data_IF_619363722450
#
_entry.id   IF_619363722450
#
_cell.length_a   1.000
_cell.length_b   1.000
_cell.length_c   1.000
_cell.angle_alpha   90.00
_cell.angle_beta   90.00
_cell.angle_gamma   90.00
#
_symmetry.space_group_name_H-M   'P 1'
#
loop_
_entity.id
_entity.type
_entity.pdbx_description
1 polymer ?
#
# COMPACT_ATOMS: atom_id res chain seq x y z
N UNK A 1 -9.27 5.73 -1.79
CA UNK A 1 -9.85 5.05 -2.74
C UNK A 1 -9.76 3.55 -3.12
N UNK A 2 -10.61 3.19 -3.21
CA UNK A 2 -10.67 1.86 -3.29
C UNK A 2 -10.64 1.25 -4.73
N UNK A 3 -9.67 0.32 -4.96
CA UNK A 3 -8.76 -0.12 -6.12
C UNK A 3 -9.03 -1.86 -5.90
N UNK A 4 -10.12 -2.10 -6.24
CA UNK A 4 -10.50 -3.98 -6.28
C UNK A 4 -9.65 -4.65 -7.90
N UNK A 5 -9.32 -4.63 -7.72
CA UNK A 5 -8.46 -5.92 -9.13
C UNK A 5 -9.63 -6.47 -9.51
N UNK A 6 -10.66 -6.94 -10.26
CA UNK A 6 -11.37 -8.16 -10.03
C UNK A 6 -10.81 -9.04 -11.25
N UNK A 7 -9.64 -10.17 -11.08
CA UNK A 7 -9.24 -11.06 -11.71
C UNK A 7 -10.42 -12.16 -11.69
N UNK A 8 -11.20 -12.69 -12.57
CA UNK A 8 -12.31 -13.76 -12.90
C UNK A 8 -11.66 -14.97 -12.65
N UNK A 9 -12.08 -15.23 -10.97
CA UNK A 9 -12.16 -16.55 -10.71
C UNK A 9 -11.28 -17.02 -9.71
N UNK A 10 -10.03 -16.87 -9.12
CA UNK A 10 -9.44 -17.45 -8.41
C UNK A 10 -8.70 -16.67 -6.92
N UNK A 11 -8.82 -15.59 -7.11
CA UNK A 11 -7.55 -14.43 -6.08
C UNK A 11 -8.65 -13.33 -5.95
N UNK A 12 -9.35 -12.79 -4.57
CA UNK A 12 -9.96 -12.18 -4.30
C UNK A 12 -8.80 -10.90 -3.11
N UNK A 13 -8.65 -9.93 -3.93
CA UNK A 13 -7.99 -8.86 -3.14
C UNK A 13 -8.78 -7.94 -2.58
N UNK A 14 -8.50 -7.49 -0.80
CA UNK A 14 -9.18 -6.53 -0.28
C UNK A 14 -8.18 -5.68 0.15
N UNK A 15 -8.55 -4.57 -0.25
CA UNK A 15 -6.96 -3.53 0.00
C UNK A 15 -7.85 -2.39 0.28
N UNK A 16 -6.89 -1.91 1.86
CA UNK A 16 -6.82 -0.23 2.42
C UNK A 16 -5.71 -0.09 2.52
N UNK A 17 -5.55 1.16 2.28
CA UNK A 17 -4.01 2.35 2.86
C UNK A 17 -4.55 3.34 3.71
N UNK A 18 -3.70 3.41 4.62
CA UNK A 18 -4.38 4.82 5.84
C UNK A 18 -2.94 5.60 5.82
N UNK A 19 -3.06 6.62 5.59
CA UNK A 19 -1.98 7.61 5.22
C UNK A 19 -2.20 8.88 6.11
N UNK A 20 -1.08 8.88 6.99
CA UNK A 20 -0.80 10.26 7.79
C UNK A 20 0.09 11.68 6.97
N UNK A 21 -0.41 12.80 7.92
CA UNK A 21 0.50 13.85 7.50
C UNK A 21 -0.15 14.82 8.10
N UNK A 22 0.61 15.53 8.24
CA UNK A 22 0.34 17.02 9.24
C UNK A 22 0.02 18.31 8.65
N UNK A 23 -1.65 18.92 9.33
CA UNK A 23 -2.38 19.13 8.19
C UNK A 23 -1.94 20.56 7.79
N UNK A 24 -0.81 21.18 8.71
CA UNK A 24 -0.04 22.25 8.63
C UNK A 24 0.79 22.89 7.72
N UNK A 25 1.21 21.74 7.02
CA UNK A 25 1.85 21.44 5.74
C UNK A 25 0.65 21.86 4.60
N UNK A 26 -0.25 21.25 4.51
CA UNK A 26 -1.14 21.55 3.39
C UNK A 26 -1.77 23.23 3.35
N UNK A 27 -1.42 23.69 5.16
CA UNK A 27 -2.32 25.26 5.46
C UNK A 27 -0.90 26.09 4.77
N UNK A 28 0.00 25.56 4.16
CA UNK A 28 1.56 26.12 4.01
C UNK A 28 2.04 26.70 5.24
N UNK A 29 2.23 25.97 6.26
CA UNK A 29 3.46 26.11 7.25
C UNK A 29 4.66 25.71 6.50
N UNK A 30 5.87 26.68 6.53
CA UNK A 30 7.09 26.21 6.26
C UNK A 30 7.83 25.35 6.66
N UNK A 31 7.36 25.50 7.81
CA UNK A 31 8.40 24.34 9.09
C UNK A 31 8.07 22.83 8.76
N UNK A 32 7.16 22.77 8.45
CA UNK A 32 6.03 21.34 7.79
C UNK A 32 6.28 20.79 6.37
N UNK A 33 6.72 19.43 6.64
CA UNK A 33 6.62 19.22 5.12
C UNK A 33 5.88 18.51 4.55
N UNK A 34 5.15 18.70 3.54
CA UNK A 34 4.53 18.49 2.91
C UNK A 34 3.95 16.97 1.64
N UNK A 35 4.72 16.35 2.53
CA UNK A 35 4.40 15.11 1.71
C UNK A 35 3.99 13.84 3.32
N UNK A 36 3.38 12.64 3.19
CA UNK A 36 3.02 12.05 3.69
C UNK A 36 3.88 11.89 4.62
N UNK A 37 3.87 11.74 6.02
CA UNK A 37 4.43 11.14 7.20
C UNK A 37 5.14 9.48 6.88
N UNK A 38 3.79 8.66 6.83
CA UNK A 38 3.95 7.28 6.71
C UNK A 38 2.59 6.90 5.95
N UNK A 39 2.71 5.70 5.30
CA UNK A 39 1.46 4.50 4.62
C UNK A 39 1.29 2.96 4.98
N UNK A 40 0.55 2.94 5.69
CA UNK A 40 -0.12 1.77 5.93
C UNK A 40 -0.88 1.63 4.55
N UNK A 41 -0.51 0.09 4.41
CA UNK A 41 -1.26 -0.72 3.38
C UNK A 41 -1.37 -2.09 3.84
N UNK A 42 -3.03 -2.16 3.87
CA UNK A 42 -3.45 -3.55 4.24
C UNK A 42 -4.04 -4.36 3.02
N UNK A 43 -3.54 -5.80 2.99
CA UNK A 43 -4.10 -6.58 1.64
C UNK A 43 -4.62 -7.67 2.31
N UNK A 44 -5.86 -7.87 2.24
CA UNK A 44 -6.23 -9.20 2.39
C UNK A 44 -6.43 -10.13 1.31
N UNK A 45 -5.84 -11.06 1.33
CA UNK A 45 -6.07 -12.33 0.16
C UNK A 45 -6.62 -13.23 0.01
N UNK A 46 -7.90 -13.48 -0.70
CA UNK A 46 -8.56 -14.52 -0.35
C UNK A 46 -8.14 -15.75 -1.66
N UNK A 47 -7.55 -16.74 -1.20
CA UNK A 47 -7.05 -18.00 -2.22
C UNK A 47 -6.83 -19.19 -1.74
N UNK A 48 -6.83 -19.70 -2.19
CA UNK A 48 -6.05 -21.66 -2.16
C UNK A 48 -4.57 -21.61 -2.12
N UNK A 49 -3.51 -20.67 -2.37
CA UNK A 49 -2.52 -21.05 -2.60
C UNK A 49 -1.54 -20.65 -1.11
N UNK A 50 -0.99 -20.93 -1.50
CA UNK A 50 0.22 -21.20 0.21
C UNK A 50 0.53 -19.44 0.52
N UNK A 51 0.73 -18.83 1.75
CA UNK A 51 1.40 -17.97 2.08
C UNK A 51 2.81 -17.72 1.92
N UNK A 52 3.54 -18.43 1.26
CA UNK A 52 4.65 -17.94 0.40
C UNK A 52 4.11 -17.41 -0.56
N UNK A 53 3.19 -17.86 -1.51
CA UNK A 53 3.00 -17.35 -2.91
C UNK A 53 1.84 -16.02 -2.88
N UNK A 54 1.49 -15.67 -1.33
CA UNK A 54 1.03 -14.17 -1.02
C UNK A 54 2.07 -13.22 -0.87
N UNK A 55 2.98 -13.64 0.27
CA UNK A 55 4.39 -13.10 0.13
C UNK A 55 4.96 -12.99 -1.77
N UNK A 56 5.34 -13.85 -2.37
CA UNK A 56 5.91 -13.35 -3.48
C UNK A 56 4.86 -12.71 -4.35
N UNK A 57 3.46 -12.83 -4.37
CA UNK A 57 2.48 -11.68 -5.12
C UNK A 57 2.77 -10.12 -4.21
N UNK A 58 3.34 -10.11 -2.64
CA UNK A 58 3.28 -8.62 -2.47
C UNK A 58 4.40 -8.34 -2.83
N UNK A 59 5.67 -9.04 -2.87
CA UNK A 59 7.22 -8.42 -3.40
C UNK A 59 6.75 -8.37 -4.61
N UNK A 60 6.30 -8.75 -5.84
CA UNK A 60 6.23 -8.30 -7.10
C UNK A 60 5.49 -7.35 -7.36
N UNK A 61 4.61 -6.76 -6.60
CA UNK A 61 3.51 -5.93 -6.99
C UNK A 61 4.00 -4.98 -6.12
N UNK A 62 4.58 -4.90 -5.05
CA UNK A 62 5.34 -3.48 -4.58
C UNK A 62 6.53 -3.01 -5.34
N UNK A 63 7.16 -3.98 -6.01
CA UNK A 63 8.39 -3.78 -6.80
C UNK A 63 7.57 -3.10 -8.10
N UNK A 64 6.19 -3.26 -8.96
CA UNK A 64 5.85 -2.87 -9.87
C UNK A 64 4.51 -1.46 -9.81
N UNK A 65 4.15 -1.45 -8.61
CA UNK A 65 3.57 -0.41 -8.02
C UNK A 65 4.11 0.58 -8.22
N UNK A 66 3.48 1.58 -9.34
CA UNK A 66 4.09 3.46 -9.45
C UNK A 66 3.89 4.10 -8.18
N UNK A 67 2.57 3.69 -7.59
CA UNK A 67 2.62 4.64 -6.37
C UNK A 67 3.25 4.10 -5.32
N UNK A 68 3.81 3.10 -5.10
CA UNK A 68 4.54 2.44 -3.85
C UNK A 68 6.35 2.90 -4.06
N UNK A 69 6.64 2.90 -5.29
CA UNK A 69 7.95 3.03 -5.66
C UNK A 69 8.12 4.55 -5.64
N UNK A 70 7.11 4.99 -6.17
CA UNK A 70 7.31 6.45 -5.89
C UNK A 70 7.18 6.88 -4.20
N UNK A 71 6.39 6.54 -3.30
CA UNK A 71 6.83 7.08 -2.10
C UNK A 71 8.07 6.25 -1.10
N UNK A 72 8.40 5.19 -1.92
CA UNK A 72 9.83 4.47 -1.37
C UNK A 72 10.70 5.47 -1.83
N UNK A 73 10.60 6.06 -3.09
CA UNK A 73 11.76 7.10 -3.69
C UNK A 73 11.65 8.47 -2.98
N UNK A 74 10.61 8.76 -2.18
CA UNK A 74 10.06 10.18 -0.93
C UNK A 74 10.80 9.87 -0.11
N UNK A 75 11.19 8.73 0.72
CA UNK A 75 12.12 8.04 1.51
C UNK A 75 11.05 8.10 3.04
N UNK A 76 9.64 7.84 2.48
CA UNK A 76 8.07 8.27 2.82
C UNK A 76 8.38 6.72 4.09
N UNK A 77 7.89 6.53 4.82
CA UNK A 77 7.42 4.99 5.79
C UNK A 77 6.64 3.88 5.52
N UNK A 78 7.33 3.33 4.90
CA UNK A 78 6.06 2.61 4.17
C UNK A 78 5.85 1.00 4.75
N UNK A 79 4.27 0.51 5.65
CA UNK A 79 4.34 -0.67 5.90
C UNK A 79 3.30 -1.65 5.27
N UNK A 80 3.56 -1.91 4.38
CA UNK A 80 3.09 -3.13 3.85
C UNK A 80 2.60 -4.48 3.93
N UNK A 81 1.19 -4.86 5.06
CA UNK A 81 0.95 -5.90 5.53
C UNK A 81 0.17 -6.63 4.44
N UNK A 82 0.25 -7.70 4.03
CA UNK A 82 -0.63 -8.47 3.27
C UNK A 82 -0.43 -10.04 4.22
N UNK A 83 -1.91 -10.20 4.33
CA UNK A 83 -2.27 -11.42 5.14
C UNK A 83 -3.61 -12.31 3.88
N UNK A 84 -3.66 -13.37 4.45
CA UNK A 84 -4.40 -14.48 3.67
C UNK A 84 -5.56 -14.67 4.73
N UNK A 85 -6.52 -14.56 3.67
CA UNK A 85 -7.66 -14.22 3.97
C UNK A 85 -9.10 -15.73 4.19
#
# INVERSE_FOLDING_TARGET
MLLSLCYPDRIWIHRSSVICLDPRGLMGDPEVTRYFENVVIEARVKTEESEDRVKELQEKTDQRCPVFTMLKAACIELEPDWTKA
#
